data_IF_939039567316
#
_entry.id   IF_939039567316
#
_cell.length_a   1.000
_cell.length_b   1.000
_cell.length_c   1.000
_cell.angle_alpha   90.00
_cell.angle_beta   90.00
_cell.angle_gamma   90.00
#
_symmetry.space_group_name_H-M   'P 1'
#
loop_
_entity.id
_entity.type
_entity.pdbx_description
1 polymer ?
#
# COMPACT_ATOMS: atom_id res chain seq x y z
N UNK A 1 -65.55 -5.99 -30.96
CA UNK A 1 -64.42 -6.51 -30.96
C UNK A 1 -64.57 -6.21 -29.48
N UNK A 2 -65.13 -7.38 -28.47
CA UNK A 2 -64.29 -7.85 -27.51
C UNK A 2 -63.92 -7.70 -26.25
N UNK A 3 -64.36 -7.62 -25.15
CA UNK A 3 -64.48 -8.27 -23.70
C UNK A 3 -64.56 -7.46 -22.77
N UNK A 4 -65.23 -7.51 -21.67
CA UNK A 4 -65.26 -6.84 -20.34
C UNK A 4 -64.15 -7.92 -19.53
N UNK A 5 -63.98 -8.50 -18.13
CA UNK A 5 -63.71 -7.05 -17.35
C UNK A 5 -62.45 -7.67 -16.47
N UNK A 6 -61.67 -6.47 -15.08
CA UNK A 6 -61.23 -7.45 -14.10
C UNK A 6 -60.61 -6.22 -13.53
N UNK A 7 -61.24 -6.40 -11.97
CA UNK A 7 -60.90 -5.47 -10.90
C UNK A 7 -59.47 -5.39 -9.99
N UNK A 8 -59.03 -4.10 -10.02
CA UNK A 8 -58.40 -4.33 -8.76
C UNK A 8 -58.32 -3.11 -7.23
N UNK A 9 -59.15 -3.81 -6.43
CA UNK A 9 -58.42 -3.16 -4.94
C UNK A 9 -58.24 -1.83 -4.44
N UNK A 10 -58.90 -1.17 -3.42
CA UNK A 10 -58.51 -0.57 -2.62
C UNK A 10 -57.49 -1.08 -2.10
N UNK A 11 -56.67 -0.43 -1.23
CA UNK A 11 -55.74 -0.77 -0.15
C UNK A 11 -54.98 0.41 0.71
N UNK A 12 -55.31 1.35 1.13
CA UNK A 12 -54.66 1.92 1.87
C UNK A 12 -53.53 1.54 2.72
N UNK A 13 -52.55 1.92 2.49
CA UNK A 13 -51.34 1.67 3.01
C UNK A 13 -50.80 3.03 4.25
N UNK A 14 -50.67 2.36 5.32
CA UNK A 14 -50.34 2.81 6.32
C UNK A 14 -49.13 3.57 6.70
N UNK A 15 -48.59 4.68 6.83
CA UNK A 15 -47.93 5.37 7.11
C UNK A 15 -47.02 5.18 8.29
N UNK A 16 -45.78 4.44 8.76
CA UNK A 16 -45.36 4.56 9.76
C UNK A 16 -44.17 6.05 9.87
N UNK A 17 -44.01 6.58 10.72
CA UNK A 17 -42.54 7.22 10.54
C UNK A 17 -41.90 6.15 11.03
N UNK A 18 -40.80 6.06 9.99
CA UNK A 18 -39.58 5.56 10.44
C UNK A 18 -38.60 6.42 11.39
N UNK A 19 -38.57 5.61 12.88
CA UNK A 19 -37.83 6.23 13.58
C UNK A 19 -36.22 6.26 12.78
N UNK A 20 -35.61 7.26 12.19
CA UNK A 20 -34.21 6.97 12.37
C UNK A 20 -33.63 7.13 13.52
N UNK A 21 -33.43 6.04 13.97
CA UNK A 21 -32.32 5.69 14.70
C UNK A 21 -30.58 6.63 14.32
N UNK A 22 -30.77 7.41 14.66
CA UNK A 22 -29.50 8.24 14.83
C UNK A 22 -28.03 7.15 14.55
N UNK A 23 -27.57 6.91 13.92
CA UNK A 23 -26.62 5.76 13.35
C UNK A 23 -25.48 6.72 14.33
N UNK A 24 -24.95 6.49 15.66
CA UNK A 24 -24.15 6.90 16.38
C UNK A 24 -23.02 6.80 15.26
N UNK A 25 -22.29 7.92 15.61
CA UNK A 25 -20.98 7.83 14.57
C UNK A 25 -20.06 6.62 15.17
N UNK A 26 -19.98 5.77 14.30
CA UNK A 26 -19.37 4.56 15.16
C UNK A 26 -17.46 4.56 15.13
N UNK A 27 -16.98 5.48 16.59
CA UNK A 27 -15.94 5.66 16.51
C UNK A 27 -14.45 4.35 16.26
N UNK A 28 -14.65 4.38 14.88
CA UNK A 28 -13.46 3.28 14.36
C UNK A 28 -12.57 4.01 14.83
N UNK A 29 -11.71 4.39 16.21
CA UNK A 29 -10.77 4.20 17.16
C UNK A 29 -10.20 2.89 16.97
N UNK A 30 -10.42 1.85 15.90
CA UNK A 30 -9.40 0.24 16.50
C UNK A 30 -8.11 0.95 16.34
N UNK A 31 -7.24 1.22 17.05
CA UNK A 31 -6.13 1.58 17.02
C UNK A 31 -5.41 0.33 16.65
N UNK A 32 -5.14 0.79 15.06
CA UNK A 32 -4.23 0.19 14.15
C UNK A 32 -2.75 0.06 14.75
N UNK A 33 -1.96 -1.29 14.76
CA UNK A 33 -1.05 -1.60 15.21
C UNK A 33 0.28 -0.71 14.89
N UNK A 34 1.41 -0.46 15.55
CA UNK A 34 2.18 0.49 14.72
C UNK A 34 2.70 -0.38 13.96
N UNK A 35 2.80 0.03 12.83
CA UNK A 35 3.97 -0.35 11.87
C UNK A 35 5.19 -1.06 12.49
N UNK A 36 5.59 -2.25 12.05
CA UNK A 36 6.40 -3.29 12.51
C UNK A 36 7.87 -2.45 12.32
N UNK A 37 8.27 -1.64 11.46
CA UNK A 37 9.16 -1.13 11.27
C UNK A 37 9.75 0.05 12.03
N UNK A 38 8.87 0.30 12.59
CA UNK A 38 8.52 1.45 14.18
C UNK A 38 8.82 1.15 15.07
N UNK A 39 9.14 -0.25 15.33
CA UNK A 39 9.14 -1.13 16.76
C UNK A 39 11.05 -1.13 17.34
N UNK A 40 11.18 -0.51 18.68
CA UNK A 40 12.55 -1.20 18.84
C UNK A 40 13.24 -2.25 18.52
N UNK A 41 14.69 -2.10 18.04
CA UNK A 41 15.12 -3.11 17.26
C UNK A 41 14.79 -4.26 15.74
N UNK A 42 13.46 -3.39 15.32
CA UNK A 42 12.95 -4.17 14.07
C UNK A 42 14.45 -3.68 13.21
N UNK A 43 14.54 -4.92 12.68
CA UNK A 43 15.42 -5.48 11.61
C UNK A 43 15.54 -4.01 10.15
N UNK A 44 16.62 -4.63 9.72
CA UNK A 44 17.04 -3.54 8.77
C UNK A 44 17.63 -4.23 7.41
N UNK A 45 17.49 -4.27 6.22
CA UNK A 45 17.93 -4.40 5.33
C UNK A 45 19.23 -4.10 5.11
N UNK A 46 20.28 -5.65 4.48
CA UNK A 46 21.77 -4.88 4.52
C UNK A 46 22.63 -4.43 3.90
N UNK A 47 21.37 -3.10 3.17
CA UNK A 47 22.11 -2.41 2.22
C UNK A 47 21.23 -0.68 2.90
N UNK A 48 21.99 0.31 2.60
CA UNK A 48 22.08 1.40 2.38
C UNK A 48 20.52 2.12 1.27
N UNK A 49 19.85 3.00 1.46
CA UNK A 49 19.08 3.54 0.38
C UNK A 49 19.61 3.63 -0.75
N UNK A 50 21.26 4.30 -0.95
CA UNK A 50 21.85 4.94 -2.12
C UNK A 50 22.43 3.54 -2.94
N UNK A 51 22.93 2.86 -1.84
CA UNK A 51 23.16 1.16 -2.55
C UNK A 51 22.23 0.88 -3.21
N UNK A 52 20.70 0.72 -2.36
CA UNK A 52 19.53 -0.01 -3.38
C UNK A 52 19.36 0.65 -4.39
N UNK A 53 19.40 2.04 -4.29
CA UNK A 53 18.75 2.90 -5.70
C UNK A 53 19.58 2.58 -6.92
N UNK A 54 21.02 2.78 -6.80
CA UNK A 54 21.91 1.89 -7.24
C UNK A 54 21.82 0.71 -8.51
N UNK A 55 21.78 -0.28 -7.22
CA UNK A 55 21.47 -1.85 -7.93
C UNK A 55 19.82 -1.45 -8.54
N UNK A 56 19.13 -0.94 -7.95
CA UNK A 56 17.21 -1.10 -8.83
C UNK A 56 17.40 -0.03 -10.47
N UNK A 57 18.22 0.92 -10.17
CA UNK A 57 18.47 1.51 -11.42
C UNK A 57 18.92 0.93 -12.89
N UNK A 58 19.81 0.31 -11.99
CA UNK A 58 20.92 -0.67 -12.92
C UNK A 58 20.26 -1.94 -13.61
N UNK A 59 19.06 -2.23 -12.82
CA UNK A 59 18.51 -3.80 -13.31
C UNK A 59 17.23 -3.12 -13.68
N UNK A 60 16.92 -1.96 -13.52
CA UNK A 60 15.40 -1.10 -14.34
C UNK A 60 15.80 0.34 -14.85
N UNK A 61 16.40 -0.02 -16.16
CA UNK A 61 16.38 1.29 -16.79
C UNK A 61 15.55 2.45 -17.60
N UNK A 62 14.11 1.82 -17.39
CA UNK A 62 12.97 2.41 -17.99
C UNK A 62 12.42 2.67 -16.67
N UNK A 63 12.52 2.67 -15.66
CA UNK A 63 11.76 2.63 -14.20
C UNK A 63 12.65 3.17 -13.18
N UNK A 64 13.66 4.66 -13.30
CA UNK A 64 14.21 4.85 -12.38
C UNK A 64 13.75 5.82 -11.16
N UNK A 65 14.57 5.34 -10.09
CA UNK A 65 14.16 5.98 -8.77
C UNK A 65 15.32 7.62 -8.71
N UNK A 66 14.82 8.44 -8.62
CA UNK A 66 15.51 9.44 -8.39
C UNK A 66 16.24 9.75 -6.90
N UNK A 67 17.44 10.63 -6.73
CA UNK A 67 17.83 10.74 -5.37
C UNK A 67 16.93 10.74 -3.90
N UNK A 68 16.89 10.22 -3.16
CA UNK A 68 16.11 9.97 -2.00
C UNK A 68 16.55 11.41 -1.04
N UNK A 69 15.40 12.50 -1.10
CA UNK A 69 15.51 13.53 -0.31
C UNK A 69 14.71 13.18 1.54
N UNK A 70 15.89 13.82 2.56
CA UNK A 70 15.15 13.72 3.68
C UNK A 70 13.79 14.19 3.56
N UNK A 71 12.85 13.79 4.63
CA UNK A 71 11.54 14.66 4.52
C UNK A 71 11.74 14.89 6.32
N UNK A 72 11.89 16.05 6.70
CA UNK A 72 12.12 17.03 8.12
C UNK A 72 10.28 16.52 8.63
N UNK A 73 10.42 15.76 9.84
CA UNK A 73 9.59 15.56 10.54
C UNK A 73 9.73 15.86 12.02
N UNK A 74 9.52 17.30 12.61
CA UNK A 74 10.35 17.48 13.47
C UNK A 74 9.14 17.02 14.97
N UNK A 75 8.01 16.69 14.83
CA UNK A 75 7.52 15.80 15.34
C UNK A 75 7.94 14.42 16.02
N UNK A 76 8.61 13.81 15.13
CA UNK A 76 8.64 12.29 15.07
C UNK A 76 9.59 11.27 16.01
N UNK A 77 9.34 11.16 16.87
CA UNK A 77 9.90 10.24 18.23
C UNK A 77 10.55 8.99 17.61
N UNK A 78 10.48 8.30 16.53
CA UNK A 78 10.57 7.19 16.11
C UNK A 78 12.68 6.56 15.59
N UNK A 79 12.76 8.16 16.11
CA UNK A 79 14.73 7.82 15.61
C UNK A 79 15.01 7.10 14.86
N UNK A 80 13.83 7.67 13.26
CA UNK A 80 13.77 7.06 12.21
C UNK A 80 14.24 8.08 10.84
N UNK A 81 15.66 8.30 10.27
CA UNK A 81 15.66 9.23 8.98
C UNK A 81 14.04 8.66 8.15
N UNK A 82 13.15 9.51 7.64
CA UNK A 82 12.37 9.55 6.37
C UNK A 82 13.18 10.33 5.45
N UNK A 83 12.56 9.72 4.21
CA UNK A 83 13.12 9.84 2.73
C UNK A 83 12.12 9.72 1.74
N UNK A 84 12.30 10.26 0.54
CA UNK A 84 11.12 10.00 -0.52
C UNK A 84 12.21 10.67 -1.67
N UNK A 85 11.63 9.42 -2.53
CA UNK A 85 12.56 9.78 -4.20
C UNK A 85 10.35 10.23 -4.98
N UNK A 86 10.85 11.11 -5.53
CA UNK A 86 9.45 11.55 -6.44
C UNK A 86 10.02 10.80 -7.68
N UNK A 87 9.13 10.38 -7.97
CA UNK A 87 8.79 9.57 -9.84
C UNK A 87 7.78 10.59 -10.81
N UNK A 88 6.46 11.18 -10.40
CA UNK A 88 6.03 11.86 -10.78
C UNK A 88 5.10 12.84 -9.53
N UNK A 89 4.15 13.58 -9.77
CA UNK A 89 3.05 14.40 -9.21
C UNK A 89 2.12 13.22 -8.45
N UNK A 90 1.96 12.06 -9.28
CA UNK A 90 0.88 10.81 -8.68
C UNK A 90 1.47 9.89 -8.38
N UNK A 91 2.78 9.51 -8.39
CA UNK A 91 3.75 8.54 -7.49
C UNK A 91 5.12 8.91 -6.97
N UNK A 92 5.11 8.10 -6.00
CA UNK A 92 6.64 8.26 -5.53
C UNK A 92 6.87 7.34 -4.30
N UNK A 93 8.59 7.12 -4.66
CA UNK A 93 8.97 6.26 -3.42
C UNK A 93 9.35 7.12 -2.22
N UNK A 94 9.11 6.12 -1.20
CA UNK A 94 9.12 6.52 0.38
C UNK A 94 9.98 5.64 1.21
N UNK A 95 10.73 5.77 2.46
CA UNK A 95 11.48 5.36 2.70
C UNK A 95 11.92 5.50 4.48
N UNK A 96 11.86 4.29 5.71
CA UNK A 96 12.45 4.59 7.00
C UNK A 96 13.48 4.23 6.94
N UNK A 97 14.34 4.99 7.56
CA UNK A 97 15.89 4.13 7.49
C UNK A 97 16.28 4.67 9.30
N UNK A 98 17.13 3.56 9.22
CA UNK A 98 18.12 3.87 10.40
C UNK A 98 18.76 4.63 10.83
N UNK A 99 18.72 5.32 11.87
CA UNK A 99 19.77 6.54 12.29
C UNK A 99 21.16 6.14 12.37
N UNK A 100 21.70 7.23 11.48
CA UNK A 100 23.11 6.90 11.95
C UNK A 100 24.28 5.96 10.70
N UNK A 101 23.17 5.14 9.99
CA UNK A 101 23.60 3.89 9.08
C UNK A 101 22.95 4.27 8.33
N UNK A 102 21.91 4.99 7.92
CA UNK A 102 20.89 4.43 6.78
C UNK A 102 20.56 3.51 5.91
N UNK A 103 20.65 2.59 6.83
CA UNK A 103 20.15 0.96 6.76
C UNK A 103 18.65 0.98 6.56
N UNK A 104 18.09 0.42 5.28
CA UNK A 104 16.57 0.68 5.02
C UNK A 104 15.53 -0.58 5.83
N UNK A 105 14.65 0.14 6.56
CA UNK A 105 13.66 -0.30 7.34
C UNK A 105 12.29 -0.87 6.81
N UNK A 106 11.88 0.05 5.65
CA UNK A 106 10.67 -0.28 4.81
C UNK A 106 11.13 0.64 3.73
N UNK A 107 10.71 -0.16 2.23
CA UNK A 107 10.67 0.57 0.85
C UNK A 107 9.40 0.70 0.59
N UNK A 108 8.82 1.40 0.24
CA UNK A 108 7.29 1.75 -0.20
C UNK A 108 6.98 2.28 -1.18
N UNK A 109 6.10 2.28 -2.33
CA UNK A 109 6.04 2.80 -3.48
C UNK A 109 5.01 3.53 -3.21
N UNK A 110 4.15 4.63 -3.33
CA UNK A 110 2.85 4.99 -3.16
C UNK A 110 2.27 5.71 -4.38
N UNK A 111 1.26 5.18 -4.92
CA UNK A 111 0.28 6.47 -6.12
C UNK A 111 -1.06 6.50 -5.72
N UNK A 112 -1.23 7.74 -6.00
CA UNK A 112 -2.44 8.92 -5.45
C UNK A 112 -3.05 8.76 -7.06
N UNK A 113 -4.17 7.84 -6.69
CA UNK A 113 -5.42 8.26 -7.85
C UNK A 113 -5.56 9.85 -8.20
N UNK A 114 -5.45 9.88 -9.97
CA UNK A 114 -6.51 11.24 -9.67
C UNK A 114 -7.20 11.16 -11.44
N UNK A 115 -8.52 11.40 -10.52
CA UNK A 115 -9.67 11.01 -11.81
C UNK A 115 -9.08 11.87 -13.05
N UNK A 116 -9.33 10.75 -14.58
CA UNK A 116 -9.17 11.26 -15.49
C UNK A 116 -8.57 10.46 -16.70
N UNK A 117 -8.63 11.03 -17.96
CA UNK A 117 -8.35 10.04 -18.83
C UNK A 117 -7.05 9.33 -18.74
N UNK A 118 -6.47 9.73 -17.97
CA UNK A 118 -4.27 9.16 -17.79
C UNK A 118 -4.46 8.55 -16.47
N UNK A 119 -5.22 8.24 -16.11
CA UNK A 119 -5.40 7.14 -15.03
C UNK A 119 -5.06 5.83 -15.14
N UNK A 120 -5.50 5.16 -15.51
CA UNK A 120 -5.70 3.79 -16.14
C UNK A 120 -3.84 3.63 -16.66
N UNK A 121 -3.10 4.79 -17.18
CA UNK A 121 -1.43 4.86 -17.93
C UNK A 121 -0.81 5.16 -16.13
N UNK A 122 -1.28 5.99 -15.35
CA UNK A 122 -0.95 6.10 -14.58
C UNK A 122 -0.38 4.76 -13.63
N UNK A 123 -1.73 4.56 -13.15
CA UNK A 123 -2.07 3.26 -12.59
C UNK A 123 -0.96 1.91 -13.01
N UNK A 124 -1.55 2.15 -14.12
CA UNK A 124 -0.02 0.98 -14.96
C UNK A 124 1.08 1.14 -14.62
N UNK A 125 2.03 2.76 -14.73
CA UNK A 125 3.10 2.94 -14.23
C UNK A 125 3.41 2.58 -12.96
N UNK A 126 2.75 2.71 -11.87
CA UNK A 126 2.59 2.57 -10.43
C UNK A 126 2.75 1.11 -10.30
N UNK A 127 1.71 0.18 -10.92
CA UNK A 127 2.14 -1.60 -10.65
C UNK A 127 3.65 -1.88 -10.90
N UNK A 128 3.90 -0.71 -12.34
CA UNK A 128 5.30 -1.56 -12.88
C UNK A 128 6.32 -1.09 -11.75
N UNK A 129 6.44 -0.02 -11.24
CA UNK A 129 7.21 0.28 -9.98
C UNK A 129 6.96 -0.76 -9.06
N UNK A 130 5.90 -0.85 -8.55
CA UNK A 130 5.74 -1.57 -7.20
C UNK A 130 6.24 -3.19 -7.70
N UNK A 131 6.13 -3.68 -8.91
CA UNK A 131 6.70 -4.76 -9.86
C UNK A 131 8.24 -4.71 -9.71
N UNK A 132 7.94 -3.99 -10.21
CA UNK A 132 10.58 -3.94 -10.03
C UNK A 132 10.52 -3.84 -8.53
N UNK A 133 10.46 -3.10 -7.68
CA UNK A 133 10.09 -3.32 -6.10
C UNK A 133 10.36 -5.06 -5.76
N UNK A 134 9.13 -5.39 -6.06
CA UNK A 134 8.73 -6.89 -5.57
C UNK A 134 10.23 -7.71 -5.96
N UNK A 135 10.15 -7.70 -7.22
CA UNK A 135 11.41 -8.16 -7.97
C UNK A 135 13.06 -8.18 -7.18
N UNK A 136 13.15 -7.11 -7.04
CA UNK A 136 14.28 -6.67 -6.46
C UNK A 136 14.57 -7.70 -5.20
N UNK A 137 13.42 -7.61 -4.20
CA UNK A 137 13.76 -8.65 -3.21
C UNK A 137 13.62 -10.06 -3.08
N UNK A 138 12.65 -9.96 -4.42
CA UNK A 138 12.66 -11.55 -4.59
C UNK A 138 13.67 -12.28 -5.80
N UNK A 139 14.80 -12.44 -6.33
CA UNK A 139 15.06 -12.82 -6.86
C UNK A 139 14.62 -13.98 -7.43
N UNK A 140 15.07 -14.02 -9.11
CA UNK A 140 14.56 -15.09 -9.85
C UNK A 140 12.98 -14.87 -10.19
N UNK A 141 12.31 -14.04 -10.02
CA UNK A 141 11.17 -13.73 -10.37
C UNK A 141 10.97 -13.00 -12.30
N UNK A 142 9.83 -13.89 -12.87
CA UNK A 142 10.27 -12.84 -14.53
C UNK A 142 9.22 -12.02 -14.21
N UNK A 143 9.56 -11.18 -15.14
CA UNK A 143 8.30 -9.82 -14.77
C UNK A 143 6.87 -9.88 -14.84
N UNK A 144 6.41 -11.21 -15.26
CA UNK A 144 5.39 -11.44 -15.39
C UNK A 144 4.61 -12.42 -14.25
N UNK A 145 5.28 -13.27 -13.48
CA UNK A 145 5.45 -13.81 -12.03
C UNK A 145 5.38 -12.64 -11.11
N UNK A 146 6.18 -11.79 -11.14
CA UNK A 146 6.21 -10.81 -9.97
C UNK A 146 5.13 -9.88 -10.50
N UNK A 147 4.35 -9.72 -11.69
CA UNK A 147 3.11 -8.84 -11.71
C UNK A 147 2.05 -9.66 -10.80
N UNK A 148 2.15 -10.69 -11.38
CA UNK A 148 0.85 -11.94 -11.05
C UNK A 148 1.09 -11.65 -9.08
N UNK A 149 2.23 -11.78 -8.78
CA UNK A 149 2.53 -11.83 -7.37
C UNK A 149 2.00 -10.71 -7.18
N UNK A 150 1.99 -9.49 -7.66
CA UNK A 150 1.89 -8.02 -6.69
C UNK A 150 0.11 -8.02 -7.08
N UNK A 151 -0.14 -8.63 -7.86
CA UNK A 151 -1.96 -8.54 -8.04
C UNK A 151 -2.35 -9.70 -6.87
N UNK A 152 -1.69 -10.53 -6.81
CA UNK A 152 -2.15 -11.09 -5.40
C UNK A 152 -2.49 -10.65 -3.89
N UNK A 153 -1.28 -9.75 -4.19
CA UNK A 153 -1.14 -8.81 -2.49
C UNK A 153 -2.36 -8.01 -2.65
N UNK A 154 -2.40 -6.93 -3.45
CA UNK A 154 -2.91 -6.28 -3.88
C UNK A 154 -4.46 -6.52 -3.91
N UNK A 155 -5.00 -7.67 -4.29
CA UNK A 155 -5.98 -8.26 -4.01
C UNK A 155 -6.76 -8.82 -2.74
N UNK A 156 -5.59 -9.09 -2.31
CA UNK A 156 -5.64 -9.29 -0.16
C UNK A 156 -5.88 -8.21 0.39
N UNK A 157 -5.19 -7.59 -0.19
CA UNK A 157 -4.89 -6.13 0.50
C UNK A 157 -6.02 -5.21 0.08
N UNK A 158 -7.03 -5.45 -0.96
CA UNK A 158 -7.76 -4.72 -1.21
C UNK A 158 -8.95 -3.51 -0.08
N UNK A 159 -8.66 -2.16 -0.56
CA UNK A 159 -9.91 -1.84 0.48
C UNK A 159 -9.00 -1.84 2.17
N UNK A 160 -7.99 -2.54 2.88
CA UNK A 160 -7.50 -2.46 3.81
C UNK A 160 -6.88 -1.27 4.01
N UNK A 161 -6.68 -0.48 5.20
CA UNK A 161 -5.80 0.70 5.96
C UNK A 161 -4.73 -0.15 6.00
N UNK A 162 -4.50 -1.83 6.04
CA UNK A 162 -3.14 -2.14 6.54
C UNK A 162 -3.30 -3.89 6.36
N UNK A 163 -2.67 -4.45 5.29
CA UNK A 163 -2.55 -5.81 5.08
C UNK A 163 -1.21 -5.97 4.96
N UNK A 164 -0.60 -7.28 5.39
CA UNK A 164 0.25 -7.69 5.48
C UNK A 164 0.36 -9.16 4.85
N UNK A 165 1.55 -9.89 4.28
CA UNK A 165 1.92 -11.12 4.11
C UNK A 165 3.70 -11.16 4.33
N UNK A 166 3.91 -12.29 5.13
CA UNK A 166 5.24 -12.33 5.43
C UNK A 166 5.53 -13.87 4.26
N UNK A 167 6.63 -13.78 3.84
CA UNK A 167 7.25 -14.81 3.11
C UNK A 167 9.23 -15.04 3.73
N UNK A 168 9.36 -15.83 4.00
CA UNK A 168 10.71 -15.96 4.39
C UNK A 168 11.25 -14.77 5.11
N UNK A 169 12.23 -14.54 4.76
CA UNK A 169 13.11 -13.25 5.18
C UNK A 169 12.22 -11.80 4.93
N UNK A 170 10.81 -11.70 4.47
CA UNK A 170 10.17 -10.60 3.93
C UNK A 170 8.73 -10.30 4.72
N UNK A 171 8.69 -8.65 4.28
CA UNK A 171 7.15 -8.66 4.77
C UNK A 171 6.82 -7.76 3.32
N UNK A 172 5.79 -7.65 2.74
CA UNK A 172 4.97 -7.40 1.95
C UNK A 172 4.00 -6.75 2.73
N UNK A 173 3.55 -5.31 2.60
CA UNK A 173 2.67 -4.70 3.07
C UNK A 173 1.74 -3.82 1.89
N UNK A 174 0.64 -3.93 2.40
CA UNK A 174 -0.76 -3.09 1.19
C UNK A 174 -1.60 -2.28 2.24
N UNK A 175 -1.41 -0.63 1.32
CA UNK A 175 -2.40 0.42 2.48
C UNK A 175 -3.06 0.62 0.86
N UNK A 176 -4.90 -0.20 0.88
CA UNK A 176 -5.33 0.47 -0.12
C UNK A 176 -6.44 1.49 0.48
N UNK A 177 -5.81 2.79 0.78
CA UNK A 177 -6.90 3.70 1.38
C UNK A 177 -8.30 4.39 -0.01
N UNK A 178 -8.10 3.90 -1.20
CA UNK A 178 -9.04 4.16 -2.71
C UNK A 178 -8.40 5.61 -3.01
N UNK A 179 -9.34 7.27 -3.15
CA UNK A 179 -8.70 7.74 -3.48
C UNK A 179 -7.73 8.59 -2.93
N UNK A 180 -7.22 8.29 -1.72
CA UNK A 180 -6.12 8.93 -0.82
C UNK A 180 -4.83 8.10 -1.34
N UNK A 181 -4.60 7.30 -1.85
CA UNK A 181 -3.52 6.41 -2.10
C UNK A 181 -3.64 4.66 -2.30
N UNK A 182 -2.62 4.27 -3.14
CA UNK A 182 -2.46 2.59 -2.61
C UNK A 182 -0.99 2.79 -2.18
N UNK A 183 -0.38 1.78 -1.68
CA UNK A 183 1.01 1.93 -1.09
C UNK A 183 1.44 0.31 -1.09
N UNK A 184 2.27 -0.18 -1.48
CA UNK A 184 3.01 -1.41 -1.64
C UNK A 184 4.18 -1.17 -0.82
N UNK A 185 4.39 -1.92 -0.32
CA UNK A 185 5.57 -1.69 0.86
C UNK A 185 6.24 -3.11 1.29
N UNK A 186 7.89 -3.15 1.37
CA UNK A 186 8.91 -4.56 1.29
C UNK A 186 9.22 -3.90 2.71
N UNK A 187 9.13 -4.47 3.77
CA UNK A 187 9.89 -4.80 5.36
C UNK A 187 10.76 -5.94 5.42
N UNK A 188 12.27 -6.05 6.01
CA UNK A 188 12.68 -7.09 6.47
C UNK A 188 11.98 -7.69 7.58
N UNK A 189 12.26 -9.16 7.80
CA UNK A 189 12.00 -9.33 9.39
C UNK A 189 13.10 -10.66 9.41
N UNK A 190 13.02 -10.20 11.13
CA UNK A 190 14.19 -11.23 12.03
C UNK A 190 13.55 -12.77 11.70
N UNK A 191 13.85 -13.34 11.31
CA UNK A 191 13.75 -14.87 10.99
C UNK A 191 14.37 -15.35 12.51
N UNK A 192 13.76 -15.68 13.35
CA UNK A 192 13.00 -16.42 14.57
C UNK A 192 13.41 -18.11 14.40
N UNK A 193 14.98 -18.64 15.01
CA UNK A 193 14.66 -19.85 14.75
C UNK A 193 13.24 -20.51 15.47
N UNK A 194 12.79 -21.41 14.94
CA UNK A 194 11.76 -21.94 15.74
C UNK A 194 12.72 -23.00 16.83
N UNK A 195 12.46 -22.84 18.18
CA UNK A 195 12.92 -23.61 18.94
C UNK A 195 12.76 -25.16 19.00
N UNK A 196 13.47 -25.95 18.99
CA UNK A 196 13.70 -27.49 18.49
C UNK A 196 12.64 -27.88 19.48
#
# INVERSE_FOLDING_TARGET
MKNLPVALLLSVALTFPAWAEDATPQDRSDHLPAAPYLLAGAPTFDMTIAQFREKYNATNPDLPLQEYRAIDNRDDKSNLTRAASKINETLYASTALEQGTGKIKTLQITWLPVPGPDMKAAQARAMDYMTALLRFFVPGLSPADGRKKLDALLSAGKGARYFASTEGALRFVVADNGDKGLTFAVEPIKLALATP
#
